data_IF_017764517308
#
_entry.id   IF_017764517308
#
_cell.length_a   1.000
_cell.length_b   1.000
_cell.length_c   1.000
_cell.angle_alpha   90.00
_cell.angle_beta   90.00
_cell.angle_gamma   90.00
#
_symmetry.space_group_name_H-M   'P 1'
#
loop_
_entity.id
_entity.type
_entity.pdbx_description
1 polymer ?
#
# COMPACT_ATOMS: atom_id res chain seq x y z
N UNK A 1 -23.28 -10.94 31.47
CA UNK A 1 -22.59 -11.93 30.92
C UNK A 1 -21.71 -11.20 32.45
N UNK A 2 -20.57 -12.25 32.39
CA UNK A 2 -19.28 -12.08 33.31
C UNK A 2 -18.34 -12.56 32.72
N UNK A 3 -16.97 -12.15 33.41
CA UNK A 3 -15.81 -12.48 33.01
C UNK A 3 -14.89 -12.46 33.44
N UNK A 4 -13.88 -13.31 34.10
CA UNK A 4 -13.02 -12.62 35.21
C UNK A 4 -11.28 -12.39 34.47
N UNK A 5 -10.54 -10.97 34.79
CA UNK A 5 -9.63 -10.40 34.61
C UNK A 5 -8.91 -10.53 35.78
N UNK A 6 -7.23 -10.50 35.47
CA UNK A 6 -6.47 -10.31 36.74
C UNK A 6 -7.08 -10.56 38.16
N UNK A 7 -7.84 -12.02 37.97
CA UNK A 7 -8.69 -11.78 39.48
C UNK A 7 -9.47 -11.25 40.27
N UNK A 8 -9.84 -10.29 38.92
CA UNK A 8 -11.26 -9.38 39.29
C UNK A 8 -12.31 -10.14 38.10
N UNK A 9 -14.20 -9.88 38.48
CA UNK A 9 -14.77 -10.35 38.21
C UNK A 9 -15.21 -8.70 37.39
N UNK A 10 -15.61 -9.08 36.51
CA UNK A 10 -15.92 -7.57 35.11
C UNK A 10 -17.67 -8.47 34.66
N UNK A 11 -18.40 -7.40 34.94
CA UNK A 11 -20.17 -8.01 34.37
C UNK A 11 -20.04 -6.99 33.48
N UNK A 12 -20.63 -7.60 32.51
CA UNK A 12 -21.12 -6.24 31.15
C UNK A 12 -22.82 -6.33 31.54
N UNK A 13 -23.13 -4.95 31.88
CA UNK A 13 -24.30 -5.01 32.10
C UNK A 13 -24.86 -4.07 31.04
N UNK A 14 -25.39 -4.82 30.03
CA UNK A 14 -26.28 -4.31 28.61
C UNK A 14 -27.40 -3.55 29.11
N UNK A 15 -27.41 -2.12 28.28
CA UNK A 15 -28.32 -1.17 28.74
C UNK A 15 -29.90 -1.99 28.29
N UNK A 16 -30.52 -2.03 29.19
CA UNK A 16 -32.29 -2.82 28.92
C UNK A 16 -32.97 -2.24 28.07
N UNK A 17 -32.63 -1.44 26.77
CA UNK A 17 -33.28 -1.12 25.92
C UNK A 17 -32.94 -2.22 24.61
N UNK A 18 -33.92 -3.11 24.12
CA UNK A 18 -34.25 -4.45 23.28
C UNK A 18 -34.02 -3.82 21.73
N UNK A 19 -33.47 -2.56 21.35
CA UNK A 19 -33.38 -2.22 20.39
C UNK A 19 -31.83 -1.37 20.70
N UNK A 20 -30.89 -1.73 19.16
CA UNK A 20 -29.88 -0.63 18.70
C UNK A 20 -30.43 0.70 18.47
N UNK A 21 -30.36 1.59 19.26
CA UNK A 21 -31.21 2.94 18.58
C UNK A 21 -29.48 4.08 19.20
N UNK A 22 -29.81 4.79 18.13
CA UNK A 22 -28.63 6.41 18.27
C UNK A 22 -28.68 6.64 19.80
N UNK A 23 -27.65 7.09 20.52
CA UNK A 23 -27.74 7.81 21.99
C UNK A 23 -27.44 9.54 21.57
N UNK A 24 -28.23 9.89 22.09
CA UNK A 24 -27.51 11.48 22.33
C UNK A 24 -26.89 12.05 23.15
N UNK A 25 -25.89 13.02 23.09
CA UNK A 25 -25.07 13.93 23.85
C UNK A 25 -25.46 13.89 25.26
N UNK A 26 -26.92 14.02 25.49
CA UNK A 26 -27.16 14.52 26.53
C UNK A 26 -27.16 13.01 27.67
N UNK A 27 -27.51 12.10 26.60
CA UNK A 27 -27.63 10.73 27.46
C UNK A 27 -26.51 10.15 27.93
N UNK A 28 -25.59 10.42 26.91
CA UNK A 28 -24.06 10.25 27.28
C UNK A 28 -23.57 10.81 28.27
N UNK A 29 -23.93 12.17 28.35
CA UNK A 29 -23.25 13.33 29.66
C UNK A 29 -23.81 12.44 30.60
N UNK A 30 -24.90 11.91 30.79
CA UNK A 30 -25.19 10.77 32.08
C UNK A 30 -24.99 9.58 32.57
N UNK A 31 -23.73 8.89 31.42
CA UNK A 31 -23.64 7.64 31.98
C UNK A 31 -22.33 7.98 32.76
N UNK A 32 -22.39 7.61 33.91
CA UNK A 32 -20.62 7.28 35.14
C UNK A 32 -19.93 5.99 34.96
N UNK A 33 -18.71 5.96 34.77
CA UNK A 33 -17.74 4.99 34.39
C UNK A 33 -16.93 4.73 33.31
N UNK A 34 -16.02 3.95 32.71
CA UNK A 34 -15.17 2.61 32.42
C UNK A 34 -15.81 2.32 30.88
N UNK A 35 -16.55 2.53 30.05
CA UNK A 35 -16.97 1.73 28.29
C UNK A 35 -16.44 1.46 27.42
N UNK A 36 -17.07 1.00 26.57
CA UNK A 36 -16.32 1.20 25.27
C UNK A 36 -17.46 2.05 24.34
N UNK A 37 -17.44 2.65 23.31
CA UNK A 37 -18.36 2.76 22.35
C UNK A 37 -17.89 1.95 20.83
N UNK A 38 -19.11 1.40 20.29
CA UNK A 38 -18.98 0.75 18.97
C UNK A 38 -20.02 1.53 17.76
N UNK A 39 -19.12 2.31 17.13
CA UNK A 39 -19.38 3.28 16.12
C UNK A 39 -20.05 2.01 14.22
N UNK A 40 -20.92 2.02 14.09
CA UNK A 40 -21.40 1.13 13.15
C UNK A 40 -21.00 2.07 12.00
N UNK A 41 -19.84 2.22 11.37
CA UNK A 41 -19.76 2.55 9.86
C UNK A 41 -20.73 1.39 8.80
N UNK A 42 -22.05 2.19 7.93
CA UNK A 42 -21.90 1.40 7.09
C UNK A 42 -21.62 2.01 5.76
N UNK A 43 -20.54 1.25 5.19
CA UNK A 43 -20.13 1.55 3.96
C UNK A 43 -20.90 0.99 2.65
N UNK A 44 -22.34 1.85 2.56
CA UNK A 44 -22.91 1.17 1.15
C UNK A 44 -23.40 2.63 0.83
N UNK A 45 -22.47 3.45 0.32
CA UNK A 45 -22.90 4.88 -0.37
C UNK A 45 -24.43 4.28 -1.45
N UNK A 46 -25.36 4.39 -1.48
CA UNK A 46 -26.50 4.15 -2.61
C UNK A 46 -25.93 4.45 -4.07
N UNK A 47 -25.29 3.18 -4.67
CA UNK A 47 -24.72 3.95 -5.47
C UNK A 47 -25.58 4.58 -6.92
N UNK A 48 -26.05 6.19 -6.89
CA UNK A 48 -27.08 6.69 -7.54
C UNK A 48 -26.08 6.56 -9.22
N UNK A 49 -27.28 6.09 -9.69
CA UNK A 49 -26.92 5.70 -11.47
C UNK A 49 -26.65 6.72 -11.93
N UNK A 50 -25.73 7.23 -11.72
CA UNK A 50 -25.23 8.51 -12.03
C UNK A 50 -25.32 7.94 -14.09
N UNK A 51 -25.83 8.49 -14.72
CA UNK A 51 -26.09 7.70 -16.16
C UNK A 51 -24.74 9.23 -16.68
N UNK A 52 -23.56 7.92 -17.16
CA UNK A 52 -22.32 8.41 -17.83
C UNK A 52 -22.89 9.61 -18.60
N UNK A 53 -22.06 10.40 -18.95
CA UNK A 53 -22.19 10.77 -20.09
C UNK A 53 -21.72 10.07 -21.45
N UNK A 54 -22.53 10.59 -22.75
CA UNK A 54 -22.29 9.50 -23.53
C UNK A 54 -20.89 8.46 -24.32
N UNK A 55 -20.25 9.58 -24.09
CA UNK A 55 -18.94 9.29 -24.77
C UNK A 55 -18.25 8.53 -23.49
N UNK A 56 -18.22 8.37 -22.29
CA UNK A 56 -17.63 7.79 -21.18
C UNK A 56 -18.66 6.12 -21.25
N UNK A 57 -20.03 6.05 -21.34
CA UNK A 57 -20.71 5.08 -21.46
C UNK A 57 -20.12 3.90 -22.64
N UNK A 58 -19.80 4.34 -24.08
CA UNK A 58 -19.58 3.74 -25.28
C UNK A 58 -17.68 2.94 -24.46
N UNK A 59 -17.13 3.88 -24.03
CA UNK A 59 -15.67 3.71 -24.10
C UNK A 59 -15.71 2.37 -22.68
N UNK A 60 -16.75 2.59 -21.46
CA UNK A 60 -16.59 1.79 -20.41
C UNK A 60 -17.14 0.65 -21.03
N UNK A 61 -18.51 0.22 -22.01
CA UNK A 61 -18.83 -0.64 -22.37
C UNK A 61 -17.65 -1.47 -23.29
N UNK A 62 -17.56 -0.80 -24.15
CA UNK A 62 -16.03 -1.74 -25.21
C UNK A 62 -15.08 -2.25 -24.27
N UNK A 63 -14.87 -1.76 -23.10
CA UNK A 63 -13.58 -2.08 -22.02
C UNK A 63 -14.35 -3.40 -20.92
N UNK A 64 -15.31 -3.38 -20.85
CA UNK A 64 -16.06 -3.67 -19.69
C UNK A 64 -15.63 -5.06 -19.67
N UNK A 65 -14.86 -5.48 -20.18
CA UNK A 65 -13.91 -6.87 -19.95
C UNK A 65 -12.59 -6.56 -18.98
N UNK A 66 -11.81 -5.14 -19.07
CA UNK A 66 -11.01 -5.07 -18.11
C UNK A 66 -11.58 -4.68 -17.00
N UNK A 67 -12.69 -4.34 -16.71
CA UNK A 67 -13.03 -4.06 -15.26
C UNK A 67 -13.44 -5.53 -14.43
N UNK A 68 -13.31 -6.75 -15.58
CA UNK A 68 -13.59 -7.72 -15.22
C UNK A 68 -13.34 -8.68 -14.48
N UNK A 69 -13.44 -9.78 -13.69
CA UNK A 69 -12.65 -10.21 -12.62
C UNK A 69 -11.64 -11.12 -13.76
N UNK A 70 -10.11 -11.42 -13.59
CA UNK A 70 -8.85 -11.95 -14.34
C UNK A 70 -9.38 -13.42 -14.70
N UNK A 71 -10.18 -14.08 -15.56
CA UNK A 71 -10.24 -15.42 -16.10
C UNK A 71 -9.22 -16.55 -16.40
N UNK A 72 -7.86 -15.68 -16.74
CA UNK A 72 -6.98 -16.17 -17.36
C UNK A 72 -5.28 -15.21 -17.04
N UNK A 73 -4.27 -15.85 -17.65
CA UNK A 73 -3.38 -15.05 -17.88
C UNK A 73 -3.53 -13.76 -19.09
N UNK A 74 -3.09 -12.32 -18.60
CA UNK A 74 -3.05 -11.43 -19.35
C UNK A 74 -3.11 -11.86 -20.41
N UNK A 75 -4.06 -11.11 -22.02
CA UNK A 75 -3.55 -11.20 -23.46
C UNK A 75 -2.13 -10.74 -23.62
N UNK A 76 -1.58 -11.77 -24.28
CA UNK A 76 -0.14 -11.35 -24.90
C UNK A 76 -0.44 -10.25 -25.36
N UNK A 77 0.75 -9.19 -25.38
CA UNK A 77 0.41 -7.61 -26.10
C UNK A 77 0.60 -7.70 -27.70
N UNK A 78 0.06 -7.30 -28.39
CA UNK A 78 0.74 -7.58 -29.63
C UNK A 78 2.00 -7.10 -30.59
N UNK A 79 2.62 -6.31 -29.15
CA UNK A 79 3.53 -5.58 -29.14
C UNK A 79 3.78 -5.10 -27.70
N UNK A 80 4.90 -5.56 -27.32
CA UNK A 80 6.22 -5.47 -26.48
C UNK A 80 6.31 -4.20 -26.04
N UNK A 81 5.89 -3.36 -24.84
CA UNK A 81 6.24 -1.78 -24.95
C UNK A 81 8.02 -2.34 -24.57
N UNK A 82 9.03 -2.96 -24.74
CA UNK A 82 10.22 -2.90 -24.88
C UNK A 82 10.44 -1.39 -24.98
N UNK A 83 11.41 -0.95 -24.28
CA UNK A 83 12.29 0.39 -24.17
C UNK A 83 13.34 -0.30 -25.37
N UNK A 84 13.18 -0.20 -26.55
CA UNK A 84 13.77 -0.27 -27.87
C UNK A 84 15.32 0.21 -27.55
N UNK A 85 16.10 -0.13 -26.77
CA UNK A 85 17.69 0.09 -27.34
C UNK A 85 17.89 -0.17 -28.37
N UNK A 86 18.52 0.82 -29.09
CA UNK A 86 18.83 0.89 -30.78
C UNK A 86 19.88 -0.36 -30.69
N UNK A 87 19.92 -0.94 -31.55
CA UNK A 87 21.03 -2.02 -32.17
C UNK A 87 22.58 -1.65 -31.59
N UNK A 88 23.12 -2.47 -31.04
CA UNK A 88 24.66 -2.09 -29.76
C UNK A 88 24.79 -0.77 -29.39
N UNK A 89 23.37 -0.38 -28.69
CA UNK A 89 23.72 0.79 -27.33
C UNK A 89 24.39 -0.20 -26.20
N UNK A 90 25.54 0.08 -25.62
CA UNK A 90 25.76 -0.38 -24.42
C UNK A 90 24.78 -0.15 -23.49
N UNK A 91 24.83 -1.17 -22.31
CA UNK A 91 23.73 -0.67 -21.11
C UNK A 91 24.56 0.39 -20.77
N UNK A 92 23.03 1.26 -20.39
CA UNK A 92 23.54 2.89 -20.29
C UNK A 92 23.71 2.45 -18.53
N UNK A 93 25.06 2.81 -18.69
CA UNK A 93 25.84 2.79 -17.34
C UNK A 93 26.47 4.39 -17.14
N UNK A 94 24.54 5.39 -16.82
CA UNK A 94 24.83 6.22 -17.18
C UNK A 94 25.62 6.59 -15.56
N UNK A 95 26.87 7.13 -15.46
CA UNK A 95 27.43 7.35 -14.11
C UNK A 95 26.18 8.25 -13.32
N UNK A 96 25.56 8.27 -11.81
CA UNK A 96 24.68 9.15 -11.59
C UNK A 96 25.29 10.96 -12.11
N UNK A 97 24.67 11.37 -12.84
CA UNK A 97 25.33 13.27 -12.79
C UNK A 97 26.09 13.13 -11.38
N UNK A 98 27.14 13.39 -12.22
CA UNK A 98 28.65 13.96 -11.83
C UNK A 98 28.19 15.41 -10.76
N UNK A 99 27.23 15.47 -10.16
CA UNK A 99 27.22 16.70 -9.36
C UNK A 99 28.37 17.06 -8.52
N UNK A 100 28.88 17.92 -8.84
CA UNK A 100 29.46 18.14 -8.61
C UNK A 100 29.15 19.02 -6.99
N UNK A 101 29.69 18.50 -5.91
CA UNK A 101 29.04 18.47 -4.92
C UNK A 101 27.57 17.40 -4.58
N UNK A 102 27.93 16.10 -4.41
CA UNK A 102 26.41 15.26 -4.07
C UNK A 102 26.50 15.49 -2.48
N UNK A 103 25.47 16.93 -2.16
CA UNK A 103 24.97 17.06 -0.80
C UNK A 103 23.94 15.82 -0.58
N UNK A 104 24.25 14.83 0.15
CA UNK A 104 23.68 13.75 0.26
C UNK A 104 22.03 14.10 1.31
N UNK A 105 20.85 13.77 1.42
CA UNK A 105 20.38 14.19 2.23
C UNK A 105 19.45 13.13 2.76
N UNK A 106 19.36 12.88 4.26
CA UNK A 106 18.71 11.90 5.05
C UNK A 106 17.18 11.75 4.49
N UNK A 107 16.67 10.18 3.99
CA UNK A 107 15.26 10.05 3.39
C UNK A 107 14.42 9.99 5.12
N UNK A 108 14.85 9.76 5.44
CA UNK A 108 13.89 9.60 6.86
C UNK A 108 15.11 10.36 8.22
N UNK A 109 14.92 11.69 8.13
CA UNK A 109 15.70 12.18 9.39
C UNK A 109 15.49 12.08 10.89
N UNK A 110 16.43 11.58 11.39
CA UNK A 110 16.46 11.14 13.02
C UNK A 110 16.06 9.90 12.92
N UNK A 111 16.11 8.58 11.66
CA UNK A 111 16.29 6.86 11.72
C UNK A 111 16.82 6.72 10.29
N UNK A 112 17.96 7.74 9.79
CA UNK A 112 18.34 7.37 8.43
C UNK A 112 19.16 6.39 8.45
N UNK A 113 19.69 5.71 9.68
CA UNK A 113 20.56 4.37 9.93
C UNK A 113 19.96 3.25 10.45
N UNK A 114 18.32 3.28 10.70
CA UNK A 114 17.34 2.28 10.76
C UNK A 114 16.36 1.90 10.20
N UNK A 115 16.23 0.27 9.92
CA UNK A 115 14.97 0.10 9.01
C UNK A 115 13.46 0.07 10.04
N UNK A 116 12.87 1.18 10.45
CA UNK A 116 12.06 1.12 11.09
C UNK A 116 10.59 1.89 10.40
N UNK A 117 9.39 2.29 11.20
CA UNK A 117 8.37 2.77 10.77
C UNK A 117 8.42 4.54 10.52
N UNK A 118 9.47 5.37 11.01
CA UNK A 118 9.52 6.33 11.17
C UNK A 118 9.52 7.26 9.82
N UNK A 119 9.45 6.45 8.93
CA UNK A 119 9.53 7.03 7.38
C UNK A 119 7.52 7.45 7.80
N UNK A 120 7.14 6.16 8.08
CA UNK A 120 5.59 6.40 7.84
C UNK A 120 5.14 8.07 8.31
N UNK A 121 5.49 8.10 9.72
CA UNK A 121 5.58 9.24 10.79
C UNK A 121 5.59 10.45 10.34
N UNK A 122 7.03 10.69 9.45
CA UNK A 122 7.58 11.83 9.25
C UNK A 122 6.50 12.21 7.54
N UNK A 123 6.04 11.12 6.69
CA UNK A 123 4.64 11.59 5.69
C UNK A 123 3.55 12.11 6.25
N UNK A 124 3.58 11.65 7.45
CA UNK A 124 1.94 11.76 8.07
C UNK A 124 2.60 13.68 8.38
N UNK A 125 3.73 14.11 8.59
CA UNK A 125 3.95 15.26 9.10
C UNK A 125 4.43 16.37 7.84
N UNK A 126 4.10 15.77 6.71
CA UNK A 126 4.28 16.28 5.65
C UNK A 126 5.72 16.57 5.48
N UNK A 127 6.59 15.63 5.80
CA UNK A 127 8.46 15.91 5.81
C UNK A 127 9.07 14.94 4.98
N UNK A 128 8.05 14.12 3.91
CA UNK A 128 8.53 13.14 3.21
C UNK A 128 9.59 14.23 1.78
N UNK A 129 10.51 13.62 1.85
CA UNK A 129 11.58 14.33 0.93
C UNK A 129 11.72 13.99 -0.36
N UNK A 130 10.86 13.23 -1.06
CA UNK A 130 10.96 13.19 -2.32
C UNK A 130 9.35 13.30 -2.93
N UNK A 131 8.89 13.67 -3.97
CA UNK A 131 7.62 13.88 -4.54
C UNK A 131 6.76 12.34 -4.51
N UNK A 132 7.64 11.72 -4.78
CA UNK A 132 6.89 10.02 -4.88
C UNK A 132 6.14 9.66 -3.20
N UNK A 133 6.71 10.56 -2.35
CA UNK A 133 6.64 9.89 -0.93
C UNK A 133 5.63 11.06 -0.49
N UNK A 134 5.09 12.14 -1.02
CA UNK A 134 3.87 12.66 -0.41
C UNK A 134 2.90 12.25 -1.54
N UNK A 135 3.24 12.01 -2.84
CA UNK A 135 2.09 11.03 -3.35
C UNK A 135 1.42 9.96 -2.39
N UNK A 136 2.07 9.41 -1.32
CA UNK A 136 1.45 8.34 -0.72
C UNK A 136 0.20 9.23 -0.03
N UNK A 137 0.19 10.15 0.57
CA UNK A 137 -1.05 11.15 1.39
C UNK A 137 -1.79 11.73 0.08
N UNK A 138 -1.92 11.42 -1.22
CA UNK A 138 -3.10 11.95 -1.86
C UNK A 138 -3.90 11.31 -2.53
N UNK A 139 -3.44 9.63 -2.05
CA UNK A 139 -4.42 8.55 -2.42
C UNK A 139 -5.43 8.32 -1.02
N UNK A 140 -6.97 7.97 -0.96
CA UNK A 140 -7.45 7.38 -0.09
C UNK A 140 -6.98 5.47 0.85
N UNK A 141 -6.73 4.90 -0.03
CA UNK A 141 -6.00 3.84 0.08
C UNK A 141 -4.81 3.72 0.23
N UNK A 142 -3.83 4.71 -0.24
CA UNK A 142 -2.25 4.78 0.29
C UNK A 142 -1.85 5.38 1.41
N UNK A 143 -3.00 6.74 1.78
CA UNK A 143 -3.01 7.27 2.99
C UNK A 143 -3.59 6.37 4.31
N UNK A 144 -4.23 5.13 3.83
CA UNK A 144 -5.19 4.48 5.12
C UNK A 144 -3.73 3.43 5.49
N UNK A 145 -2.91 2.82 4.49
CA UNK A 145 -1.98 2.22 4.91
C UNK A 145 -0.45 2.96 5.26
N UNK A 146 -0.47 4.24 4.68
CA UNK A 146 0.54 4.81 5.33
C UNK A 146 0.01 4.84 7.16
N UNK A 147 -1.10 5.52 7.13
CA UNK A 147 -1.46 5.88 8.88
C UNK A 147 -1.35 4.36 9.25
N UNK A 148 -2.21 3.02 9.10
CA UNK A 148 -1.66 2.45 9.45
C UNK A 148 -0.50 1.81 9.72
N UNK A 149 0.61 1.73 9.30
CA UNK A 149 2.01 1.20 9.36
C UNK A 149 2.97 2.10 10.29
N UNK A 150 2.13 3.71 10.35
CA UNK A 150 2.70 4.80 11.29
C UNK A 150 2.77 3.78 13.12
N UNK A 151 1.46 3.53 12.88
CA UNK A 151 0.85 3.32 14.23
C UNK A 151 1.35 1.60 14.89
N UNK A 152 0.96 0.84 13.65
CA UNK A 152 1.02 -0.88 13.98
C UNK A 152 2.49 -1.09 13.78
N UNK A 153 2.99 -2.34 14.24
CA UNK A 153 4.45 -2.83 13.34
C UNK A 153 3.80 -3.97 12.56
N UNK A 154 2.92 -4.04 11.41
CA UNK A 154 2.25 -4.66 10.88
C UNK A 154 3.05 -4.66 9.00
N UNK A 155 3.66 -3.33 9.42
CA UNK A 155 4.99 -2.87 8.18
C UNK A 155 5.54 -4.08 7.76
N UNK A 156 6.34 -4.76 8.84
CA UNK A 156 7.35 -5.37 8.79
C UNK A 156 7.10 -7.01 7.89
N UNK A 157 5.99 -6.96 8.26
CA UNK A 157 5.58 -8.50 7.80
C UNK A 157 4.96 -8.09 6.50
N UNK A 158 4.26 -7.26 5.77
CA UNK A 158 3.86 -6.73 4.48
C UNK A 158 5.13 -6.46 3.68
N UNK A 159 5.78 -5.57 4.48
CA UNK A 159 7.67 -5.34 3.55
C UNK A 159 7.94 -6.58 3.48
N UNK A 160 8.07 -7.59 3.96
CA UNK A 160 8.82 -8.91 3.77
C UNK A 160 8.35 -9.58 2.80
N UNK A 161 6.81 -9.84 2.57
CA UNK A 161 5.93 -10.32 1.46
C UNK A 161 5.92 -9.55 0.79
N UNK A 162 5.93 -8.23 0.36
CA UNK A 162 6.89 -7.35 -0.26
C UNK A 162 7.44 -7.68 -1.16
N UNK A 163 8.69 -7.49 -0.37
CA UNK A 163 10.30 -8.33 -0.51
C UNK A 163 10.06 -9.81 -1.40
N UNK A 164 9.50 -10.42 -1.24
CA UNK A 164 9.60 -12.00 -1.69
C UNK A 164 9.10 -11.66 -3.01
N UNK A 165 7.62 -11.18 -3.36
CA UNK A 165 7.42 -10.93 -4.36
C UNK A 165 8.13 -10.27 -5.40
N UNK A 166 8.58 -9.55 -4.87
CA UNK A 166 9.08 -8.12 -5.63
C UNK A 166 10.46 -8.79 -6.22
N UNK A 167 11.29 -9.75 -5.62
CA UNK A 167 12.49 -10.86 -5.97
C UNK A 167 11.86 -11.74 -6.81
N UNK A 168 10.64 -12.36 -7.01
CA UNK A 168 10.21 -13.04 -8.17
C UNK A 168 9.98 -12.85 -9.74
N UNK A 169 9.89 -11.08 -9.41
CA UNK A 169 9.86 -10.66 -11.20
C UNK A 169 10.47 -11.05 -12.16
N UNK A 170 10.20 -11.49 -13.17
CA UNK A 170 10.79 -11.82 -14.22
C UNK A 170 12.22 -12.45 -13.81
N UNK A 171 12.60 -13.41 -13.16
CA UNK A 171 13.41 -14.73 -12.84
C UNK A 171 13.33 -15.32 -13.49
N UNK A 172 15.26 -15.75 -13.83
CA UNK A 172 15.64 -17.02 -15.07
C UNK A 172 15.70 -17.92 -14.12
N UNK A 173 14.82 -18.72 -14.34
CA UNK A 173 14.86 -20.45 -13.80
C UNK A 173 15.29 -21.52 -14.89
N UNK A 174 15.56 -22.88 -14.53
CA UNK A 174 15.91 -23.59 -15.25
C UNK A 174 16.82 -23.98 -15.54
N UNK A 175 17.04 -24.32 -17.13
CA UNK A 175 17.98 -24.03 -17.94
C UNK A 175 18.18 -22.28 -18.55
N UNK A 176 17.40 -21.51 -18.42
CA UNK A 176 17.46 -19.90 -18.75
C UNK A 176 18.24 -19.06 -18.21
N UNK A 177 19.46 -18.40 -18.65
CA UNK A 177 20.56 -17.55 -18.11
C UNK A 177 21.47 -18.42 -17.89
N UNK A 178 22.39 -18.02 -17.17
CA UNK A 178 24.29 -18.16 -16.60
C UNK A 178 23.85 -17.81 -14.96
N UNK A 179 24.76 -18.96 -14.71
CA UNK A 179 25.08 -18.53 -12.83
C UNK A 179 26.63 -17.98 -13.53
N UNK A 180 26.87 -16.46 -13.40
CA UNK A 180 27.68 -15.50 -13.45
C UNK A 180 29.24 -15.91 -12.45
N UNK A 181 30.44 -15.80 -13.01
CA UNK A 181 31.50 -16.12 -12.53
C UNK A 181 32.14 -15.08 -11.76
N UNK A 182 31.59 -13.85 -12.01
CA UNK A 182 31.89 -12.58 -12.03
C UNK A 182 30.55 -11.74 -12.36
N UNK A 183 30.09 -10.74 -11.35
CA UNK A 183 28.62 -10.23 -11.27
C UNK A 183 28.73 -9.65 -12.90
N UNK A 184 29.70 -8.40 -12.47
CA UNK A 184 30.36 -7.53 -13.52
C UNK A 184 30.26 -7.81 -15.11
N UNK A 185 30.54 -9.16 -15.55
CA UNK A 185 30.78 -9.56 -16.54
C UNK A 185 30.48 -11.15 -17.10
N UNK A 186 29.62 -11.12 -18.39
CA UNK A 186 29.10 -12.49 -19.16
C UNK A 186 29.94 -12.94 -18.95
N UNK A 187 29.75 -14.53 -18.71
CA UNK A 187 30.56 -15.55 -19.08
C UNK A 187 31.39 -15.55 -20.55
N UNK A 188 32.54 -16.17 -21.19
CA UNK A 188 32.83 -16.35 -22.23
C UNK A 188 31.94 -17.39 -22.74
N UNK A 189 31.49 -17.22 -24.18
CA UNK A 189 30.98 -18.65 -24.87
C UNK A 189 31.85 -19.26 -25.46
N UNK A 190 31.95 -20.34 -25.04
CA UNK A 190 32.81 -21.79 -25.51
C UNK A 190 32.29 -22.39 -26.58
#
# INVERSE_FOLDING_TARGET
MAFTQAGKTHTWKGMNNSKLAPMSEKELMHLSGTGFFVHMLSDVVPIQDTKWPADLSHILSKFAHVFGEPTGLPPKRSHDHRIPLLPNQPPVNAKPYSAHSVTTVELDPGSSRSFDKNYFKILIQQKGLLQSDAALLKNGNSFQLVQRFSNSNDFFDVFAKSMVKMGATEVLTGNAGEIRKRCRVVNPKN
#
